data_IF_234064002726
#
_entry.id   IF_234064002726
#
_cell.length_a   1.000
_cell.length_b   1.000
_cell.length_c   1.000
_cell.angle_alpha   90.00
_cell.angle_beta   90.00
_cell.angle_gamma   90.00
#
_symmetry.space_group_name_H-M   'P 1'
#
loop_
_entity.id
_entity.type
_entity.pdbx_description
1 polymer ?
#
# COMPACT_ATOMS: atom_id res chain seq x y z
N UNK A 1 -3.26 29.97 9.36
CA UNK A 1 -3.23 29.49 10.94
C UNK A 1 -4.14 28.09 10.57
N UNK A 2 -2.94 27.36 11.38
CA UNK A 2 -2.86 26.13 11.32
C UNK A 2 -4.09 25.60 12.13
N UNK A 3 -4.63 24.63 12.12
CA UNK A 3 -5.85 23.89 13.20
C UNK A 3 -5.93 22.52 13.31
N UNK A 4 -5.71 21.38 14.26
CA UNK A 4 -5.86 20.49 14.76
C UNK A 4 -6.86 20.16 14.35
N UNK A 5 -7.15 18.49 13.05
CA UNK A 5 -8.26 17.90 13.25
C UNK A 5 -7.74 16.83 13.87
N UNK A 6 -8.97 15.52 14.09
CA UNK A 6 -9.07 14.59 15.08
C UNK A 6 -9.04 13.57 13.43
N UNK A 7 -8.13 14.05 12.58
CA UNK A 7 -7.64 13.16 11.26
C UNK A 7 -6.06 13.75 10.81
N UNK A 8 -5.13 12.57 10.90
CA UNK A 8 -3.46 13.13 10.94
C UNK A 8 -3.41 13.90 9.98
N UNK A 9 -3.69 14.94 10.04
CA UNK A 9 -3.46 16.16 8.89
C UNK A 9 -3.34 17.47 9.08
N UNK A 10 -2.71 18.53 9.18
CA UNK A 10 -3.03 19.93 9.24
C UNK A 10 -3.09 20.51 7.79
N UNK A 11 -4.00 21.29 8.05
CA UNK A 11 -4.48 22.37 6.92
C UNK A 11 -3.65 23.50 6.76
N UNK A 12 -3.13 24.23 5.25
CA UNK A 12 -2.26 25.20 5.47
C UNK A 12 -2.99 26.26 4.14
N UNK A 13 -3.65 27.14 4.51
CA UNK A 13 -4.43 28.19 3.33
C UNK A 13 -3.01 29.29 2.91
N UNK A 14 -2.47 29.10 1.66
CA UNK A 14 -1.56 29.71 1.00
C UNK A 14 -2.18 31.27 0.37
N UNK A 15 -1.94 32.15 0.85
CA UNK A 15 -2.68 32.98 0.36
C UNK A 15 -2.02 33.97 -0.80
N UNK A 16 -1.69 33.02 -1.71
CA UNK A 16 -0.53 33.93 -3.58
C UNK A 16 -2.18 33.43 -4.15
N UNK A 17 -2.26 33.58 -5.05
CA UNK A 17 -3.17 33.19 -6.38
C UNK A 17 -1.95 32.68 -7.57
N UNK A 18 -2.26 31.35 -7.78
CA UNK A 18 -1.40 30.18 -8.46
C UNK A 18 -2.50 29.67 -9.01
N UNK A 19 -1.95 29.05 -10.25
CA UNK A 19 -2.18 28.29 -11.22
C UNK A 19 -2.71 26.57 -10.62
N UNK A 20 -3.48 25.92 -11.14
CA UNK A 20 -3.65 24.62 -10.04
C UNK A 20 -1.97 23.67 -9.89
N UNK A 21 -1.51 23.72 -11.35
CA UNK A 21 -0.32 22.97 -11.58
C UNK A 21 0.73 23.43 -10.50
N UNK A 22 0.77 24.78 -10.50
CA UNK A 22 1.86 25.68 -9.55
C UNK A 22 1.51 25.76 -8.30
N UNK A 23 0.06 25.77 -7.99
CA UNK A 23 -0.17 25.26 -6.05
C UNK A 23 0.07 24.12 -5.79
N UNK A 24 0.45 23.16 -6.52
CA UNK A 24 0.48 21.47 -6.31
C UNK A 24 1.81 21.64 -6.01
N UNK A 25 2.64 22.37 -7.36
CA UNK A 25 3.76 22.15 -7.03
C UNK A 25 4.41 23.33 -6.36
N UNK A 26 4.04 24.19 -5.81
CA UNK A 26 4.42 24.62 -3.87
C UNK A 26 4.43 24.18 -2.93
N UNK A 27 3.00 23.21 -2.89
CA UNK A 27 2.75 22.21 -1.68
C UNK A 27 3.37 21.13 -1.29
N UNK A 28 3.71 20.33 -2.85
CA UNK A 28 4.65 19.40 -3.37
C UNK A 28 6.47 19.33 -2.44
N UNK A 29 7.16 21.16 -2.76
CA UNK A 29 7.80 21.46 -2.12
C UNK A 29 8.13 21.93 -0.49
N UNK A 30 6.82 22.36 0.06
CA UNK A 30 6.86 23.04 1.08
C UNK A 30 5.92 22.38 2.67
N UNK A 31 4.99 21.78 1.98
CA UNK A 31 4.04 20.63 2.75
C UNK A 31 4.36 19.00 2.10
N UNK A 32 2.77 18.62 1.95
CA UNK A 32 3.04 17.44 1.77
C UNK A 32 2.31 17.29 0.10
N UNK A 33 0.77 17.79 -0.27
CA UNK A 33 0.30 18.22 -1.31
C UNK A 33 -0.59 19.15 -1.27
N UNK A 34 -1.35 19.29 -2.40
CA UNK A 34 -2.98 19.88 -1.88
C UNK A 34 -3.66 19.25 -1.54
N UNK A 35 -4.68 19.12 -0.49
CA UNK A 35 -5.33 18.78 0.56
C UNK A 35 -6.41 18.16 -0.26
N UNK A 36 -6.86 16.87 -0.06
CA UNK A 36 -7.87 16.10 0.17
C UNK A 36 -8.48 16.00 0.90
N UNK A 37 -10.19 15.47 0.39
CA UNK A 37 -10.76 15.58 1.49
C UNK A 37 -12.04 14.51 1.37
N UNK A 38 -11.78 13.40 2.27
CA UNK A 38 -12.26 12.40 2.00
C UNK A 38 -13.46 11.81 3.09
N UNK A 39 -13.84 12.71 3.96
CA UNK A 39 -15.54 12.81 4.51
C UNK A 39 -15.81 13.80 5.08
N UNK A 40 -17.08 13.84 5.18
CA UNK A 40 -17.88 15.10 5.70
C UNK A 40 -16.96 16.34 6.93
N UNK A 41 -16.59 15.46 8.11
CA UNK A 41 -15.84 16.09 8.79
C UNK A 41 -14.51 17.15 8.14
N UNK A 42 -13.87 15.96 7.13
CA UNK A 42 -12.00 17.12 6.69
C UNK A 42 -13.13 18.29 5.61
N UNK A 43 -14.51 18.07 5.30
CA UNK A 43 -14.73 19.28 4.71
C UNK A 43 -15.07 20.22 5.33
N UNK A 44 -15.90 19.62 6.32
CA UNK A 44 -16.11 20.99 7.52
C UNK A 44 -14.94 21.81 8.39
N UNK A 45 -13.66 21.59 9.03
CA UNK A 45 -12.54 21.64 8.82
C UNK A 45 -11.75 22.70 7.95
N UNK A 46 -11.98 22.32 6.83
CA UNK A 46 -11.47 22.74 5.61
C UNK A 46 -12.16 23.68 5.41
N UNK A 47 -13.43 24.10 5.24
CA UNK A 47 -14.31 24.96 4.98
C UNK A 47 -14.14 26.34 6.38
N UNK A 48 -13.54 25.78 7.69
CA UNK A 48 -13.42 26.80 8.55
C UNK A 48 -12.14 27.35 8.81
N UNK A 49 -11.52 27.42 7.54
CA UNK A 49 -10.12 27.86 7.24
C UNK A 49 -10.02 29.17 6.01
N UNK A 50 -11.13 28.53 5.42
CA UNK A 50 -11.48 29.35 4.45
C UNK A 50 -11.77 31.30 4.79
N UNK A 51 -11.17 32.29 4.44
CA UNK A 51 -12.34 33.52 3.80
C UNK A 51 -13.12 33.59 3.35
N UNK A 52 -14.58 34.41 3.93
CA UNK A 52 -15.70 33.83 3.16
C UNK A 52 -15.73 34.56 1.79
N UNK A 53 -16.60 33.84 0.77
CA UNK A 53 -16.35 34.57 -0.19
C UNK A 53 -15.11 34.27 -1.30
N UNK A 54 -14.35 33.48 -0.81
CA UNK A 54 -12.51 33.72 -1.30
C UNK A 54 -12.75 31.91 -2.03
N UNK A 55 -11.99 31.53 -3.11
CA UNK A 55 -11.70 29.99 -3.66
C UNK A 55 -10.79 29.85 -3.60
N UNK A 56 -10.36 28.49 -3.16
CA UNK A 56 -9.20 28.03 -2.62
C UNK A 56 -9.27 26.35 -4.08
N UNK A 57 -7.84 26.24 -4.34
CA UNK A 57 -7.74 25.36 -5.16
C UNK A 57 -7.68 24.15 -4.35
N UNK A 58 -8.40 22.55 -4.21
CA UNK A 58 -7.76 21.63 -3.67
C UNK A 58 -7.26 20.42 -4.53
N UNK A 59 -6.79 19.41 -4.33
CA UNK A 59 -6.35 18.56 -4.85
C UNK A 59 -6.91 17.64 -5.93
N UNK A 60 -8.41 17.98 -5.98
CA UNK A 60 -9.30 17.09 -6.89
C UNK A 60 -9.11 17.59 -8.45
N UNK A 61 -8.84 16.96 -9.02
CA UNK A 61 -8.95 17.24 -10.64
C UNK A 61 -9.49 16.03 -11.49
N UNK A 62 -9.64 16.08 -12.88
CA UNK A 62 -10.16 15.59 -13.80
C UNK A 62 -9.37 15.51 -15.35
N UNK A 63 -8.51 14.06 -15.81
CA UNK A 63 -8.03 14.57 -17.02
C UNK A 63 -8.99 14.20 -18.23
N UNK A 64 -9.80 13.14 -18.39
CA UNK A 64 -11.20 12.91 -19.07
C UNK A 64 -12.67 13.22 -18.81
N UNK A 65 -13.57 13.35 -19.75
CA UNK A 65 -14.67 13.72 -19.69
C UNK A 65 -15.11 12.42 -20.50
N UNK A 66 -15.55 10.94 -19.65
CA UNK A 66 -15.95 10.32 -20.29
C UNK A 66 -17.62 10.14 -20.48
N UNK A 67 -18.00 8.79 -21.63
CA UNK A 67 -19.51 8.99 -21.55
C UNK A 67 -20.62 9.30 -20.69
N UNK A 68 -20.19 9.01 -19.54
CA UNK A 68 -20.75 8.40 -17.80
C UNK A 68 -20.30 9.59 -16.90
N UNK A 69 -19.50 10.56 -17.40
CA UNK A 69 -19.30 11.93 -17.09
C UNK A 69 -17.48 12.06 -16.09
N UNK A 70 -17.38 13.20 -15.52
CA UNK A 70 -15.60 13.47 -15.42
C UNK A 70 -15.49 12.26 -14.34
N UNK A 71 -14.21 11.78 -14.60
CA UNK A 71 -13.68 10.56 -14.03
C UNK A 71 -12.95 11.76 -12.97
N UNK A 72 -13.00 11.98 -11.51
CA UNK A 72 -12.46 12.70 -10.65
C UNK A 72 -11.21 11.88 -9.74
N UNK A 73 -10.05 12.57 -9.31
CA UNK A 73 -8.93 11.85 -9.12
C UNK A 73 -8.33 12.39 -8.05
N UNK A 74 -8.03 12.52 -6.76
CA UNK A 74 -6.96 13.47 -6.03
C UNK A 74 -5.52 12.87 -6.57
N UNK A 75 -4.79 14.13 -5.88
CA UNK A 75 -3.38 13.94 -6.36
C UNK A 75 -2.68 13.61 -5.73
N UNK A 76 -3.12 12.74 -4.32
CA UNK A 76 -1.95 11.75 -3.60
C UNK A 76 -2.43 10.46 -3.59
N UNK A 77 -3.58 10.24 -4.46
CA UNK A 77 -3.50 9.04 -5.21
C UNK A 77 -5.10 8.34 -3.99
N UNK A 78 -5.44 9.38 -3.37
CA UNK A 78 -6.29 8.81 -2.40
C UNK A 78 -8.15 8.63 -2.89
N UNK A 79 -8.94 7.27 -2.57
CA UNK A 79 -10.24 7.25 -2.26
C UNK A 79 -11.37 8.36 -2.86
N UNK A 80 -11.76 8.54 -4.48
CA UNK A 80 -12.95 9.42 -4.69
C UNK A 80 -14.36 8.69 -4.02
N UNK A 81 -14.39 8.97 -2.53
CA UNK A 81 -15.46 8.28 -1.81
C UNK A 81 -16.57 9.77 -0.80
N UNK A 82 -16.19 10.59 -1.12
CA UNK A 82 -16.93 11.94 -0.39
C UNK A 82 -16.49 12.86 -1.67
N UNK A 83 -17.92 13.33 -1.54
CA UNK A 83 -18.05 14.84 -2.59
C UNK A 83 -19.01 16.03 -1.80
N UNK A 84 -19.06 17.18 -2.53
CA UNK A 84 -19.61 18.41 -1.27
C UNK A 84 -20.03 19.64 -2.73
N UNK A 85 -20.83 19.12 -3.84
CA UNK A 85 -20.34 20.17 -4.99
C UNK A 85 -21.60 21.39 -4.72
N UNK A 86 -21.04 22.37 -5.02
CA UNK A 86 -22.02 23.62 -5.30
C UNK A 86 -22.53 23.17 -6.17
N UNK A 87 -24.14 23.23 -6.17
CA UNK A 87 -24.94 22.70 -7.37
C UNK A 87 -24.94 23.12 -9.30
N UNK A 88 -24.60 21.89 -9.55
CA UNK A 88 -25.22 21.55 -11.25
C UNK A 88 -24.09 22.43 -11.82
N UNK A 89 -23.10 21.04 -12.77
CA UNK A 89 -23.06 20.96 -14.08
C UNK A 89 -22.21 22.66 -14.67
N UNK A 90 -20.91 21.99 -14.86
CA UNK A 90 -20.28 22.48 -16.05
C UNK A 90 -20.45 21.87 -17.57
N UNK A 91 -21.48 22.51 -18.38
CA UNK A 91 -21.64 23.15 -19.50
C UNK A 91 -20.44 23.38 -20.12
N UNK A 92 -19.93 22.77 -20.34
CA UNK A 92 -17.99 23.60 -21.13
C UNK A 92 -17.65 22.54 -22.32
N UNK A 93 -17.27 23.15 -22.89
CA UNK A 93 -16.30 22.41 -24.41
C UNK A 93 -15.07 21.63 -24.25
N UNK A 94 -14.38 20.79 -24.91
CA UNK A 94 -13.95 19.55 -24.40
C UNK A 94 -12.73 19.69 -25.02
N UNK A 95 -11.75 20.49 -24.37
CA UNK A 95 -10.03 21.01 -24.81
C UNK A 95 -9.21 21.25 -23.48
N UNK A 96 -9.79 21.19 -21.94
CA UNK A 96 -8.82 22.04 -21.19
C UNK A 96 -9.35 20.86 -19.81
N UNK A 97 -8.18 20.17 -19.23
CA UNK A 97 -8.53 19.27 -18.02
C UNK A 97 -8.94 20.28 -16.87
N UNK A 98 -9.91 19.43 -15.85
CA UNK A 98 -10.68 20.43 -15.31
C UNK A 98 -10.32 19.83 -13.50
N UNK A 99 -9.99 20.94 -12.76
CA UNK A 99 -9.24 21.33 -11.56
C UNK A 99 -10.67 21.90 -10.79
N UNK A 100 -10.79 21.55 -9.49
CA UNK A 100 -12.06 21.97 -8.24
C UNK A 100 -11.18 22.82 -7.05
N UNK A 101 -11.78 23.52 -7.10
CA UNK A 101 -11.74 24.51 -5.98
C UNK A 101 -13.08 25.02 -4.94
N UNK A 102 -12.75 24.86 -3.79
CA UNK A 102 -13.51 25.43 -2.70
C UNK A 102 -13.87 26.51 -2.62
N UNK A 103 -15.19 27.00 -2.26
CA UNK A 103 -15.61 28.60 -1.74
C UNK A 103 -16.65 27.75 -0.67
N UNK A 104 -16.68 28.75 0.34
CA UNK A 104 -17.39 28.38 1.52
C UNK A 104 -18.04 27.28 2.14
N UNK A 105 -17.26 26.18 1.77
CA UNK A 105 -17.19 24.37 1.74
C UNK A 105 -17.84 23.69 0.89
N UNK A 106 -18.33 24.56 -0.29
CA UNK A 106 -18.74 24.07 -1.25
C UNK A 106 -17.75 23.98 -2.49
N UNK A 107 -17.60 22.65 -3.01
CA UNK A 107 -16.50 22.68 -4.22
C UNK A 107 -17.40 22.57 -5.49
N UNK A 108 -16.54 23.59 -6.49
CA UNK A 108 -17.03 23.58 -8.08
C UNK A 108 -15.61 23.21 -9.12
N UNK A 109 -15.72 22.99 -10.20
CA UNK A 109 -15.05 22.48 -10.91
C UNK A 109 -14.66 23.72 -11.73
N UNK A 110 -13.68 24.68 -12.26
CA UNK A 110 -12.58 25.22 -12.34
C UNK A 110 -11.58 24.86 -13.81
N UNK A 111 -11.21 25.49 -14.88
CA UNK A 111 -10.21 25.69 -15.53
C UNK A 111 -9.18 25.29 -14.95
N UNK A 112 -8.05 24.86 -14.96
CA UNK A 112 -6.86 24.50 -13.94
C UNK A 112 -5.87 25.63 -14.75
N UNK A 113 -5.80 26.55 -15.71
CA UNK A 113 -5.14 27.81 -16.36
C UNK A 113 -5.46 28.79 -15.63
N UNK A 114 -7.19 28.67 -14.60
CA UNK A 114 -7.49 30.17 -13.45
C UNK A 114 -6.50 30.37 -12.59
N UNK A 115 -5.95 31.06 -11.85
CA UNK A 115 -5.64 31.26 -10.81
C UNK A 115 -6.65 31.45 -9.31
N UNK A 116 -6.28 30.69 -8.38
CA UNK A 116 -7.11 30.70 -7.11
C UNK A 116 -6.03 31.04 -6.33
N UNK A 117 -6.76 31.13 -4.64
CA UNK A 117 -5.71 30.67 -3.43
C UNK A 117 -5.72 28.91 -3.63
N UNK A 118 -5.04 28.53 -2.54
CA UNK A 118 -4.83 27.17 -2.21
C UNK A 118 -4.76 26.50 -1.09
N UNK A 119 -4.91 25.54 -1.04
CA UNK A 119 -4.97 24.91 0.28
C UNK A 119 -3.83 23.43 0.55
N UNK A 120 -2.79 23.56 1.31
CA UNK A 120 -1.86 22.39 1.28
C UNK A 120 -2.28 21.24 2.40
N UNK A 121 -2.44 20.60 2.43
CA UNK A 121 -1.95 19.46 3.53
C UNK A 121 -0.75 19.13 4.18
N UNK A 122 -0.48 19.02 5.06
CA UNK A 122 1.11 18.67 5.94
C UNK A 122 0.51 17.45 6.65
N UNK A 123 0.70 16.05 6.29
CA UNK A 123 0.30 14.99 6.91
C UNK A 123 1.42 15.17 8.41
N UNK A 124 0.28 14.92 9.37
CA UNK A 124 0.94 14.78 10.86
C UNK A 124 1.78 13.60 10.55
N UNK A 125 2.75 13.91 10.42
CA UNK A 125 3.87 12.74 10.45
C UNK A 125 4.11 13.04 12.35
N UNK A 126 4.19 12.32 13.07
CA UNK A 126 4.19 12.20 14.59
C UNK A 126 5.24 12.85 14.92
N UNK A 127 5.39 13.86 15.11
CA UNK A 127 6.10 14.83 16.26
C UNK A 127 5.29 14.80 17.53
N UNK A 128 5.80 14.48 18.48
CA UNK A 128 5.41 14.07 19.96
C UNK A 128 4.22 13.02 19.72
N UNK A 129 4.83 11.70 19.30
CA UNK A 129 4.41 10.46 20.17
C UNK A 129 5.03 8.89 20.51
N UNK A 130 6.13 8.97 19.36
CA UNK A 130 7.45 8.17 20.11
C UNK A 130 8.22 8.85 20.94
N UNK A 131 8.75 8.33 22.07
CA UNK A 131 9.49 8.50 23.35
C UNK A 131 10.74 8.93 22.98
N UNK A 132 11.47 10.49 22.88
CA UNK A 132 12.72 10.69 22.89
C UNK A 132 13.34 10.44 21.27
N UNK A 133 12.70 9.87 20.09
CA UNK A 133 13.24 10.10 18.61
C UNK A 133 12.74 10.91 17.63
N UNK A 134 14.01 11.01 17.08
CA UNK A 134 14.02 12.03 15.60
C UNK A 134 14.76 10.78 14.50
N UNK A 135 14.25 11.68 13.18
CA UNK A 135 14.43 10.95 12.11
C UNK A 135 14.23 11.41 10.76
N UNK A 136 15.67 12.15 9.98
CA UNK A 136 16.56 11.64 9.50
C UNK A 136 16.95 10.06 8.37
N UNK A 137 15.65 10.13 7.49
CA UNK A 137 15.97 9.92 6.37
C UNK A 137 17.23 10.55 5.20
N UNK A 138 18.03 9.50 5.08
CA UNK A 138 19.21 10.26 4.51
C UNK A 138 19.34 9.63 2.97
N UNK A 139 18.98 10.39 2.01
CA UNK A 139 18.87 9.77 0.54
C UNK A 139 20.18 9.39 -0.01
N UNK A 140 21.35 9.03 0.21
CA UNK A 140 22.49 9.37 -0.20
C UNK A 140 22.12 7.14 -0.40
N UNK A 141 23.01 6.71 -1.46
CA UNK A 141 22.89 5.13 -1.52
C UNK A 141 24.23 4.87 -1.25
N UNK A 142 24.15 3.99 0.46
CA UNK A 142 25.10 2.92 0.83
C UNK A 142 24.72 1.49 1.02
N UNK A 143 25.78 0.61 1.11
CA UNK A 143 25.79 -0.76 1.58
C UNK A 143 25.32 -0.51 3.08
N UNK A 144 24.58 -1.25 3.65
CA UNK A 144 24.32 -1.48 5.08
C UNK A 144 25.05 -1.26 6.22
N UNK A 145 26.70 -1.89 5.69
CA UNK A 145 27.62 -1.03 6.92
C UNK A 145 28.42 0.35 6.85
N UNK A 146 28.23 0.52 5.32
CA UNK A 146 28.40 2.35 5.35
C UNK A 146 27.03 3.01 5.62
N UNK A 147 26.22 2.38 5.49
CA UNK A 147 25.01 3.32 6.02
C UNK A 147 25.34 3.72 7.60
N UNK A 148 25.36 2.28 8.72
CA UNK A 148 25.53 2.54 10.12
C UNK A 148 26.51 3.26 10.52
N UNK A 149 27.86 3.41 9.78
CA UNK A 149 28.89 3.85 10.05
C UNK A 149 28.34 5.14 9.49
N UNK A 150 27.82 5.80 9.15
CA UNK A 150 27.67 7.31 8.28
C UNK A 150 26.53 7.59 9.34
N UNK A 151 25.55 6.86 9.97
CA UNK A 151 24.76 7.08 10.87
C UNK A 151 25.59 7.49 12.12
N UNK A 152 26.55 6.65 12.68
CA UNK A 152 27.62 6.64 13.76
C UNK A 152 28.25 7.42 13.74
N UNK A 153 28.46 8.63 12.62
CA UNK A 153 29.20 9.72 12.46
C UNK A 153 28.82 11.36 12.62
N UNK A 154 27.49 11.21 12.32
CA UNK A 154 26.82 12.46 12.53
C UNK A 154 25.41 12.00 12.47
N UNK A 155 24.97 11.30 13.79
CA UNK A 155 23.63 11.20 14.39
C UNK A 155 23.74 9.43 15.30
N UNK A 156 22.73 9.06 15.98
CA UNK A 156 22.91 8.01 16.43
C UNK A 156 23.58 6.22 15.99
N UNK A 157 22.67 6.25 15.58
CA UNK A 157 22.62 4.83 14.90
C UNK A 157 21.64 5.22 13.71
N UNK A 158 21.60 3.63 13.27
CA UNK A 158 20.38 2.68 11.84
C UNK A 158 19.04 2.91 12.95
N UNK A 159 18.63 3.65 12.73
CA UNK A 159 16.78 3.27 13.24
C UNK A 159 16.44 1.96 13.69
N UNK A 160 15.87 1.74 15.06
CA UNK A 160 15.32 0.40 15.47
C UNK A 160 13.79 0.58 15.45
N UNK A 161 13.02 -0.24 15.28
CA UNK A 161 11.64 -0.10 14.79
C UNK A 161 10.92 -1.07 16.25
N UNK A 162 10.23 -0.49 17.24
CA UNK A 162 9.80 -0.61 18.32
C UNK A 162 7.86 -1.13 18.07
N UNK A 163 7.26 -0.10 17.25
CA UNK A 163 5.76 -0.58 16.95
C UNK A 163 5.74 -0.71 15.95
N UNK A 164 3.94 -1.08 15.45
CA UNK A 164 3.53 -0.93 14.07
C UNK A 164 3.46 -0.12 13.57
N UNK A 165 3.07 1.14 14.44
CA UNK A 165 3.03 2.36 14.16
C UNK A 165 4.67 3.00 13.75
N UNK A 166 5.57 2.99 14.17
CA UNK A 166 6.96 3.71 13.55
C UNK A 166 6.82 2.38 12.37
N UNK A 167 6.96 1.46 11.80
CA UNK A 167 6.83 0.31 10.99
C UNK A 167 6.53 1.16 10.14
N UNK A 168 4.74 1.68 10.04
CA UNK A 168 4.28 2.38 9.29
C UNK A 168 4.75 3.52 8.82
N UNK A 169 5.67 4.51 9.64
CA UNK A 169 6.39 5.73 9.13
C UNK A 169 7.54 5.19 8.28
N UNK A 170 7.91 4.47 8.85
CA UNK A 170 9.34 4.15 8.18
C UNK A 170 9.09 3.60 7.11
N UNK A 171 7.88 2.93 6.47
CA UNK A 171 7.95 2.79 5.21
C UNK A 171 7.43 3.77 4.61
N UNK A 172 6.69 5.06 4.90
CA UNK A 172 5.84 5.97 4.18
C UNK A 172 7.38 7.26 4.04
N UNK A 173 8.61 6.96 4.54
CA UNK A 173 9.32 7.84 4.35
C UNK A 173 10.25 7.04 2.96
N UNK A 174 10.18 5.86 2.04
CA UNK A 174 10.26 5.49 1.42
C UNK A 174 9.83 5.73 -0.04
N UNK A 175 10.68 7.08 -0.96
CA UNK A 175 10.09 7.41 -2.16
C UNK A 175 11.01 6.68 -3.37
N UNK A 176 10.32 6.33 -4.39
CA UNK A 176 10.41 5.77 -5.43
C UNK A 176 10.45 4.04 -5.09
N UNK A 177 11.07 2.96 -6.17
CA UNK A 177 11.50 1.61 -5.54
C UNK A 177 12.61 0.89 -4.64
N UNK A 178 12.74 2.51 -3.90
CA UNK A 178 13.97 2.14 -3.20
C UNK A 178 13.84 1.48 -1.60
N UNK A 179 14.72 0.48 -0.94
CA UNK A 179 14.98 0.00 0.36
C UNK A 179 15.33 1.13 1.17
N UNK A 180 14.90 1.13 2.54
CA UNK A 180 15.53 1.80 3.38
C UNK A 180 16.18 0.49 4.50
N UNK A 181 17.62 0.78 4.83
CA UNK A 181 18.19 -0.14 5.57
C UNK A 181 17.78 0.38 6.99
N UNK A 182 17.77 -0.63 7.96
CA UNK A 182 17.51 -0.24 9.41
C UNK A 182 18.33 -1.27 10.18
N UNK A 183 18.64 -1.06 11.65
CA UNK A 183 19.39 -1.30 12.29
C UNK A 183 19.17 -3.00 12.48
N UNK A 184 18.37 -3.57 12.07
CA UNK A 184 17.75 -5.14 12.42
C UNK A 184 19.01 -6.15 11.86
N UNK A 185 19.80 -6.54 12.65
CA UNK A 185 20.65 -7.50 11.61
C UNK A 185 21.01 -8.65 12.51
N UNK A 186 21.22 -10.34 11.94
CA UNK A 186 21.79 -11.39 12.45
C UNK A 186 23.21 -11.61 11.47
N UNK A 187 24.27 -12.60 12.73
CA UNK A 187 25.31 -12.73 12.53
C UNK A 187 25.27 -14.21 12.11
N UNK A 188 26.47 -14.61 10.86
CA UNK A 188 26.55 -15.49 10.59
C UNK A 188 26.51 -16.58 11.55
N UNK A 189 26.42 -17.76 11.86
CA UNK A 189 27.17 -19.08 12.49
C UNK A 189 26.65 -19.19 13.77
N UNK A 190 26.06 -17.93 14.52
CA UNK A 190 25.66 -18.14 16.14
C UNK A 190 24.12 -18.50 15.55
N UNK A 191 23.78 -19.00 16.75
CA UNK A 191 22.04 -18.96 17.61
C UNK A 191 21.68 -18.21 17.81
N UNK A 192 21.34 -16.74 17.08
CA UNK A 192 21.80 -15.51 17.11
C UNK A 192 19.97 -15.19 16.57
N UNK A 193 19.18 -14.78 17.79
CA UNK A 193 18.36 -13.94 17.93
C UNK A 193 18.56 -12.23 17.17
N UNK A 194 17.69 -12.08 16.19
CA UNK A 194 17.45 -11.09 15.73
C UNK A 194 18.18 -9.84 16.67
N UNK A 195 19.47 -8.48 16.38
CA UNK A 195 19.40 -7.33 17.39
C UNK A 195 19.44 -6.32 16.35
N UNK A 196 18.80 -5.13 17.70
CA UNK A 196 19.48 -3.93 16.87
C UNK A 196 20.44 -3.43 16.79
N UNK A 197 20.92 -2.76 16.09
CA UNK A 197 22.58 -2.28 16.37
C UNK A 197 22.48 -1.03 17.18
N UNK A 198 22.02 -0.31 17.54
CA UNK A 198 21.81 0.55 18.82
C UNK A 198 21.75 -0.42 19.81
N UNK A 199 21.62 -1.61 20.08
CA UNK A 199 21.50 -2.27 21.73
C UNK A 199 20.41 -2.74 21.78
N UNK A 200 19.00 -2.01 21.60
CA UNK A 200 17.50 -1.84 22.07
C UNK A 200 16.88 -3.51 21.92
N UNK A 201 16.33 -4.08 23.05
CA UNK A 201 15.65 -5.37 22.55
C UNK A 201 14.61 -5.53 21.29
N UNK A 202 14.28 -6.11 21.18
CA UNK A 202 14.00 -6.64 19.71
C UNK A 202 12.56 -7.24 20.50
N UNK A 203 11.39 -6.44 20.65
CA UNK A 203 10.36 -6.16 21.15
C UNK A 203 9.05 -6.64 20.12
N UNK A 204 9.32 -6.44 18.85
CA UNK A 204 8.84 -5.91 17.50
C UNK A 204 9.31 -6.41 16.30
N UNK A 205 8.45 -7.65 15.73
CA UNK A 205 8.72 -7.66 14.29
C UNK A 205 7.63 -7.38 13.11
N UNK A 206 7.86 -7.38 12.05
CA UNK A 206 6.96 -7.21 10.79
C UNK A 206 7.85 -7.54 9.64
N UNK A 207 7.42 -9.05 9.30
CA UNK A 207 8.38 -9.02 7.79
C UNK A 207 7.97 -9.59 6.76
N UNK A 208 8.23 -9.04 5.85
CA UNK A 208 7.34 -9.20 4.52
C UNK A 208 6.98 -10.36 4.52
N UNK A 209 6.31 -11.00 3.11
CA UNK A 209 6.23 -12.78 3.07
C UNK A 209 7.10 -13.15 2.87
N UNK A 210 7.34 -14.38 3.19
CA UNK A 210 8.71 -15.12 3.27
C UNK A 210 10.17 -14.79 3.30
N UNK A 211 9.87 -13.70 4.31
CA UNK A 211 11.32 -13.06 5.55
C UNK A 211 10.81 -13.42 6.60
N UNK A 212 11.94 -13.80 7.73
CA UNK A 212 13.44 -13.81 7.01
C UNK A 212 13.86 -15.23 6.30
N UNK A 213 14.52 -15.10 5.18
CA UNK A 213 14.88 -16.28 4.81
C UNK A 213 16.45 -16.43 5.05
N UNK A 214 16.83 -17.46 5.43
CA UNK A 214 18.14 -17.71 5.29
C UNK A 214 18.93 -18.05 4.33
N UNK A 215 18.43 -17.88 3.51
CA UNK A 215 19.18 -18.49 1.77
C UNK A 215 20.83 -18.46 1.98
N UNK A 216 21.16 -17.61 2.63
CA UNK A 216 22.68 -17.42 2.09
C UNK A 216 23.82 -18.25 3.12
N UNK A 217 23.41 -18.34 4.19
CA UNK A 217 23.96 -19.32 5.36
C UNK A 217 24.79 -17.42 5.81
N UNK A 218 24.83 -16.54 5.74
CA UNK A 218 25.71 -14.81 5.87
C UNK A 218 25.33 -14.34 7.04
N UNK A 219 25.60 -12.60 7.00
CA UNK A 219 25.18 -12.13 7.58
C UNK A 219 23.53 -11.64 6.99
N UNK A 220 22.93 -11.57 7.63
CA UNK A 220 21.70 -11.26 7.02
C UNK A 220 21.73 -9.42 8.33
N UNK A 221 21.14 -8.87 6.79
CA UNK A 221 20.89 -7.05 7.00
C UNK A 221 19.17 -6.86 6.74
N UNK A 222 18.91 -6.25 7.39
CA UNK A 222 17.25 -5.60 6.77
C UNK A 222 17.22 -4.44 6.08
N UNK A 223 16.18 -4.48 5.39
CA UNK A 223 15.47 -3.47 4.94
C UNK A 223 13.81 -3.25 5.46
N UNK A 224 13.55 -2.07 5.64
CA UNK A 224 12.12 -1.64 5.27
C UNK A 224 11.57 -1.99 3.79
N UNK A 225 10.91 -2.13 3.38
CA UNK A 225 10.01 -1.58 2.19
C UNK A 225 8.70 -1.17 2.14
N UNK A 226 8.39 -0.34 1.12
CA UNK A 226 6.70 0.12 1.13
C UNK A 226 5.92 -0.83 -0.03
N UNK A 227 5.08 -1.69 1.03
CA UNK A 227 3.99 -2.16 0.38
C UNK A 227 3.00 -1.08 -0.98
N UNK A 228 3.20 -0.49 -0.53
CA UNK A 228 2.51 0.59 -2.02
C UNK A 228 3.56 0.55 -2.94
N UNK A 229 4.55 0.47 -2.94
CA UNK A 229 5.30 0.11 -3.78
C UNK A 229 6.17 -1.17 -4.26
N UNK A 230 5.36 -2.50 -3.58
CA UNK A 230 5.13 -3.65 -3.79
C UNK A 230 4.28 -3.19 -5.47
N UNK A 231 4.72 -4.09 -6.54
CA UNK A 231 4.03 -3.63 -7.73
C UNK A 231 3.12 -4.90 -7.55
N UNK A 232 1.60 -4.04 -8.11
CA UNK A 232 0.38 -4.58 -8.22
C UNK A 232 0.45 -6.03 -8.06
N UNK A 233 -0.14 -6.65 -7.10
CA UNK A 233 0.30 -7.90 -7.02
C UNK A 233 -0.50 -8.85 -8.40
N UNK A 234 0.43 -9.31 -9.13
CA UNK A 234 -0.12 -9.55 -10.63
C UNK A 234 -0.53 -10.67 -10.68
N UNK A 235 -1.46 -10.97 -11.69
CA UNK A 235 -1.97 -12.10 -11.33
C UNK A 235 -1.67 -12.92 -12.89
N UNK A 236 -1.37 -14.16 -12.78
CA UNK A 236 -0.69 -15.10 -13.73
C UNK A 236 -1.70 -16.60 -14.07
N UNK A 237 -2.28 -16.60 -14.88
CA UNK A 237 -3.33 -17.72 -14.82
C UNK A 237 -2.59 -18.71 -15.69
N UNK A 238 -2.31 -20.08 -15.19
CA UNK A 238 -2.15 -21.02 -15.48
C UNK A 238 -3.13 -22.01 -16.11
N UNK A 239 -3.19 -22.15 -17.33
CA UNK A 239 -4.17 -23.03 -18.35
C UNK A 239 -3.52 -24.63 -18.07
N UNK A 240 -3.05 -25.49 -17.09
CA UNK A 240 -2.49 -26.41 -16.93
C UNK A 240 -3.55 -27.53 -15.92
N UNK A 241 -3.76 -28.40 -15.70
CA UNK A 241 -4.73 -29.30 -14.74
C UNK A 241 -3.36 -29.62 -13.62
N UNK A 242 -3.46 -29.41 -12.76
CA UNK A 242 -2.59 -29.95 -11.60
C UNK A 242 -3.46 -29.97 -10.28
N UNK A 243 -2.62 -31.20 -9.42
CA UNK A 243 -3.04 -31.01 -7.63
C UNK A 243 -3.22 -29.89 -7.21
N UNK A 244 -3.74 -29.75 -5.77
CA UNK A 244 -3.14 -28.31 -5.20
C UNK A 244 -2.04 -27.86 -5.00
N UNK A 245 -1.19 -29.20 -4.44
CA UNK A 245 0.28 -29.17 -4.04
C UNK A 245 1.33 -29.15 -5.24
N UNK A 246 0.84 -29.77 -6.34
CA UNK A 246 1.53 -29.25 -7.76
C UNK A 246 1.46 -28.31 -8.33
N UNK A 247 0.50 -27.50 -8.38
CA UNK A 247 -0.34 -26.04 -9.00
C UNK A 247 0.67 -25.13 -7.60
N UNK A 248 1.08 -25.13 -6.27
CA UNK A 248 2.00 -24.08 -5.52
C UNK A 248 3.01 -24.56 -5.57
N UNK A 249 3.57 -26.01 -5.89
CA UNK A 249 4.93 -26.03 -6.88
C UNK A 249 5.20 -25.47 -7.72
N UNK A 250 4.29 -25.51 -8.67
CA UNK A 250 4.92 -25.06 -10.06
C UNK A 250 5.09 -23.29 -9.76
N UNK A 251 3.82 -22.60 -8.93
CA UNK A 251 4.03 -21.89 -8.43
C UNK A 251 5.28 -21.28 -8.35
N UNK A 252 5.80 -21.45 -7.10
CA UNK A 252 7.33 -21.48 -6.40
C UNK A 252 8.37 -21.89 -6.99
N UNK A 253 8.20 -22.71 -8.58
CA UNK A 253 9.09 -22.77 -9.29
C UNK A 253 9.59 -21.99 -10.62
N UNK A 254 8.06 -21.14 -10.90
CA UNK A 254 7.85 -20.10 -11.88
C UNK A 254 8.05 -19.16 -12.06
N UNK A 255 7.22 -18.84 -10.81
CA UNK A 255 6.49 -17.71 -10.62
C UNK A 255 6.58 -17.47 -8.69
N UNK A 256 5.99 -17.06 -7.94
CA UNK A 256 5.69 -16.75 -6.79
C UNK A 256 5.04 -17.89 -5.99
N UNK A 257 4.01 -17.48 -5.93
CA UNK A 257 2.70 -18.25 -4.93
C UNK A 257 1.76 -18.51 -5.92
N UNK A 258 1.05 -19.65 -5.28
CA UNK A 258 -0.75 -19.50 -5.13
C UNK A 258 -1.22 -17.94 -5.24
N UNK A 259 -2.66 -17.55 -5.06
CA UNK A 259 -3.04 -16.53 -4.71
C UNK A 259 -3.76 -17.03 -3.72
N UNK A 260 -3.47 -15.48 -2.60
CA UNK A 260 -4.76 -15.03 -1.68
C UNK A 260 -5.86 -14.20 -2.35
N UNK A 261 -7.12 -13.84 -1.35
CA UNK A 261 -8.04 -13.18 -1.96
C UNK A 261 -8.25 -12.93 -0.44
N UNK A 262 -8.21 -11.23 -0.38
CA UNK A 262 -8.34 -10.51 1.01
C UNK A 262 -9.67 -9.86 1.48
N UNK A 263 -10.13 -9.28 0.66
CA UNK A 263 -11.18 -8.48 0.10
C UNK A 263 -12.06 -8.51 -0.92
N UNK A 264 -13.30 -7.85 -1.52
CA UNK A 264 -14.13 -7.83 -2.67
C UNK A 264 -13.38 -6.82 -4.01
N UNK A 265 -12.66 -6.23 -3.37
CA UNK A 265 -11.97 -5.83 -4.74
C UNK A 265 -10.92 -6.79 -5.19
N UNK A 266 -10.09 -7.39 -4.63
CA UNK A 266 -8.91 -8.65 -5.02
C UNK A 266 -9.95 -10.48 -5.61
N UNK A 267 -11.58 -9.90 -5.21
CA UNK A 267 -12.67 -10.76 -5.61
C UNK A 267 -13.00 -10.87 -6.75
N UNK A 268 -13.54 -9.27 -7.07
CA UNK A 268 -13.57 -8.91 -8.16
C UNK A 268 -12.40 -9.01 -9.57
N UNK A 269 -11.32 -8.37 -9.24
CA UNK A 269 -10.02 -9.02 -9.95
C UNK A 269 -9.87 -10.03 -10.36
N UNK A 270 -9.89 -11.25 -9.29
CA UNK A 270 -9.53 -12.36 -9.97
C UNK A 270 -10.70 -13.09 -10.93
N UNK A 271 -11.85 -12.85 -10.32
CA UNK A 271 -13.27 -13.34 -10.98
C UNK A 271 -13.43 -12.94 -12.31
N UNK A 272 -12.62 -11.76 -12.65
CA UNK A 272 -12.84 -10.74 -13.75
C UNK A 272 -11.54 -11.78 -15.08
N UNK A 273 -10.89 -12.54 -14.53
CA UNK A 273 -9.60 -12.99 -15.44
C UNK A 273 -10.16 -14.53 -16.40
N UNK A 274 -10.90 -15.25 -15.83
CA UNK A 274 -11.14 -16.20 -16.43
C UNK A 274 -12.69 -16.42 -16.56
N UNK A 275 -12.81 -17.40 -17.12
CA UNK A 275 -14.53 -18.06 -17.78
C UNK A 275 -14.84 -19.06 -16.02
N UNK A 276 -16.39 -18.36 -16.15
CA UNK A 276 -16.82 -18.65 -14.69
C UNK A 276 -17.12 -20.19 -14.95
N UNK A 277 -17.35 -21.19 -15.37
CA UNK A 277 -17.52 -22.21 -15.20
C UNK A 277 -16.57 -22.97 -14.96
N UNK A 278 -15.49 -22.40 -15.38
CA UNK A 278 -13.73 -22.93 -15.16
C UNK A 278 -13.55 -22.82 -13.37
N UNK A 279 -12.86 -24.21 -12.90
CA UNK A 279 -12.48 -24.26 -11.40
C UNK A 279 -11.20 -23.89 -11.08
N UNK A 280 -10.59 -22.65 -10.57
CA UNK A 280 -9.26 -22.39 -10.51
C UNK A 280 -8.99 -22.65 -8.94
N UNK A 281 -7.61 -23.43 -8.66
CA UNK A 281 -7.39 -23.18 -7.17
C UNK A 281 -6.57 -22.25 -6.35
N UNK A 282 -6.91 -21.81 -5.97
CA UNK A 282 -6.19 -20.38 -4.90
C UNK A 282 -5.82 -21.34 -3.66
N UNK A 283 -4.49 -20.17 -2.82
CA UNK A 283 -3.37 -20.70 -2.02
C UNK A 283 -4.72 -20.60 -0.54
N UNK A 284 -5.85 -20.96 -0.29
CA UNK A 284 -6.45 -21.12 0.97
C UNK A 284 -6.74 -22.84 1.20
N UNK A 285 -6.27 -23.20 2.24
CA UNK A 285 -6.83 -24.53 2.98
C UNK A 285 -6.84 -24.91 4.27
N UNK A 286 -7.00 -26.07 4.95
CA UNK A 286 -7.27 -26.11 6.31
C UNK A 286 -6.62 -27.64 6.46
N UNK A 287 -5.58 -27.49 7.11
CA UNK A 287 -5.36 -28.61 7.47
C UNK A 287 -5.67 -29.11 8.80
N UNK A 288 -6.43 -28.70 9.98
CA UNK A 288 -6.37 -29.35 11.18
C UNK A 288 -8.40 -29.58 11.49
N UNK A 289 -9.33 -29.30 10.28
CA UNK A 289 -10.78 -29.58 10.54
C UNK A 289 -10.89 -28.57 11.62
N UNK A 290 -10.52 -27.91 12.00
CA UNK A 290 -11.07 -26.77 12.87
C UNK A 290 -11.62 -25.40 12.32
N UNK A 291 -13.17 -24.91 12.06
CA UNK A 291 -13.42 -23.76 11.60
C UNK A 291 -12.56 -22.28 11.93
N UNK A 292 -11.34 -22.42 12.63
CA UNK A 292 -10.66 -21.64 12.60
C UNK A 292 -8.88 -21.67 12.03
N UNK A 293 -9.24 -23.01 11.18
CA UNK A 293 -7.99 -24.02 10.59
C UNK A 293 -7.69 -23.08 8.90
N UNK A 294 -8.19 -22.41 8.46
CA UNK A 294 -8.17 -22.18 7.10
C UNK A 294 -7.07 -21.07 7.43
N UNK A 295 -6.09 -20.88 6.19
CA UNK A 295 -4.42 -20.64 6.03
C UNK A 295 -4.76 -20.18 4.52
N UNK A 296 -3.96 -19.11 4.48
CA UNK A 296 -3.61 -18.88 3.06
C UNK A 296 -2.19 -19.06 3.40
N UNK A 297 -1.71 -20.10 2.04
CA UNK A 297 -0.11 -20.27 1.88
C UNK A 297 1.09 -19.33 1.84
N UNK A 298 0.37 -18.13 1.43
CA UNK A 298 0.98 -16.74 1.83
C UNK A 298 1.11 -16.04 2.90
N UNK A 299 0.68 -17.02 4.11
CA UNK A 299 0.23 -15.93 5.23
C UNK A 299 -0.25 -14.82 5.47
N UNK A 300 -1.20 -14.85 4.61
CA UNK A 300 -2.18 -13.51 4.66
C UNK A 300 -3.02 -13.78 5.98
N UNK A 301 -3.84 -12.81 6.36
CA UNK A 301 -4.67 -12.92 6.96
C UNK A 301 -5.95 -13.33 6.45
N UNK A 302 -6.73 -14.76 7.40
CA UNK A 302 -7.91 -15.25 6.81
C UNK A 302 -8.79 -14.26 7.63
N UNK A 303 -9.31 -13.50 6.80
CA UNK A 303 -10.50 -12.61 7.37
C UNK A 303 -11.71 -11.81 6.03
N UNK A 304 -11.27 -12.77 5.25
CA UNK A 304 -12.50 -12.61 3.79
C UNK A 304 -12.80 -14.39 3.32
N UNK A 305 -13.94 -14.04 2.61
CA UNK A 305 -14.60 -15.35 2.64
C UNK A 305 -15.74 -15.08 1.49
N UNK A 306 -15.55 -16.16 0.80
CA UNK A 306 -16.24 -15.93 -0.70
C UNK A 306 -17.31 -17.24 -1.26
N UNK A 307 -17.72 -17.71 -0.56
CA UNK A 307 -18.04 -19.42 -0.22
C UNK A 307 -19.18 -19.46 -0.96
N UNK A 308 -19.34 -20.53 -1.43
CA UNK A 308 -20.53 -21.04 -2.60
C UNK A 308 -21.74 -21.24 -1.39
N UNK A 309 -22.71 -21.05 -2.04
CA UNK A 309 -23.60 -21.85 -0.88
C UNK A 309 -23.59 -22.97 -0.49
N UNK A 310 -24.12 -23.47 0.84
CA UNK A 310 -23.34 -24.94 1.47
C UNK A 310 -21.63 -24.92 1.53
N UNK A 311 -20.95 -24.05 1.09
CA UNK A 311 -19.39 -24.29 1.37
C UNK A 311 -19.32 -23.54 2.24
N UNK A 312 -18.07 -23.59 3.31
CA UNK A 312 -16.97 -25.14 2.73
C UNK A 312 -18.04 -26.70 3.76
N UNK A 313 -17.89 -27.71 2.96
CA UNK A 313 -18.71 -28.82 3.20
C UNK A 313 -17.71 -30.01 3.72
N UNK A 314 -16.30 -29.80 3.92
CA UNK A 314 -15.92 -30.36 4.15
C UNK A 314 -15.99 -32.06 5.05
N UNK A 315 -15.07 -32.61 3.90
CA UNK A 315 -15.06 -34.25 4.91
C UNK A 315 -14.14 -34.53 5.64
N UNK A 316 -15.16 -35.46 6.82
CA UNK A 316 -14.11 -36.08 8.05
C UNK A 316 -12.60 -36.50 7.80
N UNK A 317 -11.51 -36.05 8.35
CA UNK A 317 -10.54 -36.67 8.47
C UNK A 317 -9.07 -36.31 7.27
N UNK A 318 -9.28 -35.82 6.57
CA UNK A 318 -8.23 -35.09 5.81
C UNK A 318 -8.10 -33.57 5.21
N UNK A 319 -6.66 -33.65 4.47
CA UNK A 319 -6.31 -31.77 4.37
C UNK A 319 -7.39 -31.31 3.36
N UNK A 320 -7.91 -30.27 3.20
CA UNK A 320 -9.04 -29.95 2.08
C UNK A 320 -8.29 -28.57 1.84
N UNK A 321 -8.60 -28.44 0.42
CA UNK A 321 -8.45 -27.30 -0.60
C UNK A 321 -8.59 -26.58 -1.02
N UNK A 322 -8.56 -25.51 -1.51
CA UNK A 322 -9.93 -24.25 -1.66
C UNK A 322 -9.90 -24.14 -3.28
N UNK A 323 -10.91 -24.08 -4.03
CA UNK A 323 -10.61 -23.75 -5.38
C UNK A 323 -12.00 -22.93 -5.75
N UNK A 324 -11.91 -21.64 -6.79
CA UNK A 324 -13.36 -20.64 -6.96
C UNK A 324 -13.51 -22.09 -8.37
N UNK A 325 -14.76 -21.27 -8.56
CA UNK A 325 -15.72 -21.74 -9.39
C UNK A 325 -16.82 -20.87 -9.96
N UNK A 326 -17.99 -20.05 -10.73
CA UNK A 326 -18.40 -19.34 -10.68
C UNK A 326 -17.81 -17.92 -10.27
N UNK A 327 -16.96 -17.54 -9.53
CA UNK A 327 -16.59 -16.65 -8.69
C UNK A 327 -16.48 -17.19 -7.35
N UNK A 328 -17.16 -18.39 -7.23
CA UNK A 328 -17.48 -18.39 -5.59
C UNK A 328 -16.78 -19.82 -4.97
N UNK A 329 -15.88 -19.56 -4.08
CA UNK A 329 -15.07 -20.76 -3.41
C UNK A 329 -15.73 -21.87 -3.04
N UNK A 330 -14.71 -23.25 -2.68
CA UNK A 330 -15.17 -24.32 -2.47
C UNK A 330 -14.46 -25.10 -1.97
N UNK A 331 -14.13 -26.27 -1.02
CA UNK A 331 -13.41 -26.72 -0.61
C UNK A 331 -13.39 -28.47 -1.62
N UNK A 332 -12.33 -28.58 -1.57
CA UNK A 332 -12.26 -29.99 -2.56
C UNK A 332 -11.27 -30.92 -1.44
N UNK A 333 -10.77 -32.36 -2.36
CA UNK A 333 -10.14 -32.72 -1.78
C UNK A 333 -8.58 -32.41 -2.67
N UNK A 334 -7.29 -32.16 -1.96
CA UNK A 334 -6.09 -31.78 -2.29
C UNK A 334 -5.75 -32.29 -3.75
N UNK A 335 -5.95 -33.66 -3.72
CA UNK A 335 -5.54 -34.57 -4.96
C UNK A 335 -6.03 -34.63 -6.29
N UNK A 336 -7.74 -33.68 -5.86
CA UNK A 336 -7.87 -33.29 -7.17
C UNK A 336 -7.34 -32.50 -8.61
N UNK A 337 -7.76 -31.73 -9.48
CA UNK A 337 -6.96 -31.39 -10.45
C UNK A 337 -8.01 -30.30 -11.27
N UNK A 338 -7.18 -28.75 -10.84
CA UNK A 338 -8.01 -27.51 -11.39
C UNK A 338 -7.04 -26.99 -12.18
N UNK A 339 -7.57 -25.68 -12.85
CA UNK A 339 -6.55 -25.08 -13.34
C UNK A 339 -5.99 -23.85 -12.04
N UNK A 340 -5.00 -23.35 -11.82
CA UNK A 340 -4.88 -22.34 -10.98
C UNK A 340 -4.44 -21.11 -11.10
N UNK A 341 -4.49 -19.89 -10.39
CA UNK A 341 -3.61 -19.03 -10.46
C UNK A 341 -2.41 -18.74 -9.23
N UNK A 342 -1.04 -18.24 -10.01
CA UNK A 342 -0.25 -17.68 -9.22
C UNK A 342 0.24 -16.05 -9.45
N UNK A 343 0.66 -15.93 -8.56
CA UNK A 343 1.74 -14.37 -8.38
C UNK A 343 2.09 -13.98 -9.38
N UNK A 344 2.19 -13.25 -10.00
CA UNK A 344 3.55 -12.83 -11.24
C UNK A 344 4.55 -12.31 -10.38
N UNK A 345 5.84 -12.51 -11.55
CA UNK A 345 7.09 -12.48 -10.93
C UNK A 345 7.23 -13.55 -10.44
N UNK A 346 9.21 -14.06 -11.45
CA UNK A 346 9.87 -14.98 -11.25
C UNK A 346 10.75 -15.15 -9.92
N UNK A 347 10.61 -15.93 -9.21
CA UNK A 347 11.70 -16.15 -8.09
C UNK A 347 12.81 -16.43 -9.30
N UNK A 348 13.79 -16.03 -9.46
CA UNK A 348 15.63 -15.96 -10.09
C UNK A 348 15.86 -15.60 -11.07
N UNK A 349 14.64 -13.81 -11.52
CA UNK A 349 15.90 -12.69 -12.25
C UNK A 349 15.48 -12.21 -11.88
N UNK A 350 14.89 -10.80 -10.52
CA UNK A 350 15.07 -10.14 -9.80
C UNK A 350 16.00 -9.97 -9.20
N UNK A 351 16.33 -10.54 -8.15
CA UNK A 351 17.41 -10.88 -7.20
C UNK A 351 18.53 -11.20 -7.52
N UNK A 352 19.18 -10.84 -8.35
CA UNK A 352 20.80 -11.26 -9.04
C UNK A 352 21.15 -9.41 -9.80
N UNK A 353 19.88 -8.77 -10.03
CA UNK A 353 20.16 -7.13 -10.42
C UNK A 353 19.29 -5.99 -9.54
N UNK A 354 18.79 -6.51 -8.43
CA UNK A 354 18.28 -5.54 -7.39
C UNK A 354 19.92 -5.16 -6.82
N UNK A 355 21.12 -4.52 -7.66
CA UNK A 355 21.51 -3.27 -6.77
C UNK A 355 20.25 -2.16 -6.00
N UNK A 356 19.43 -2.95 -5.51
CA UNK A 356 18.60 -1.90 -4.83
C UNK A 356 19.43 -0.50 -4.52
N UNK A 357 18.73 0.53 -5.26
CA UNK A 357 19.54 1.61 -4.52
C UNK A 357 18.97 2.03 -3.25
N UNK A 358 19.52 1.81 -2.32
CA UNK A 358 19.01 1.67 -0.52
C UNK A 358 19.68 2.92 -0.26
N UNK A 359 18.57 3.51 0.24
CA UNK A 359 18.62 4.47 1.37
C UNK A 359 18.82 4.25 3.16
N UNK A 360 19.21 4.97 3.51
CA UNK A 360 19.55 4.72 5.47
C UNK A 360 18.66 5.43 5.96
N UNK A 361 17.83 5.06 6.95
CA UNK A 361 17.13 6.05 7.89
C UNK A 361 18.24 5.84 9.35
N UNK A 362 18.87 7.07 9.70
CA UNK A 362 19.21 7.63 10.85
C UNK A 362 17.85 8.17 12.07
#
# INVERSE_FOLDING_TARGET
MSFLSKTDAFYHTVNEKKKWAKARGYCRAHHTDLVSIRSPKENYETARLLNYGVSYWIGLYSKNLTTVGWQWQWTNGDAFNHMHWKDKKMNGNRTSGICVAINNGLWFPAYCNQTHLFICYEVLALKNKFVDREYYPIKQLKNWTEARDHCRSHYVDLVSIQSPEEAKYMSQLIVEDRTLWIGLFSKKGSTAAWKWTNGEAVNYTQWKYMEPNDYLNSESCVAVINEMNSPDRGYHLIYKKKRWFEARDYCRKHHIDLVSIRNPEEQKIFTSMFDRNIAFWIGLYNSNHSETGWKWLNGDKFNYTHWKEKEPNGYRGAMICVAVTNGMWFDDYCNQTYWFMCYKGKIGEHDVSMTSSSVLSC
#
